data_IF_335440109036
#
_entry.id   IF_335440109036
#
_cell.length_a   1.000
_cell.length_b   1.000
_cell.length_c   1.000
_cell.angle_alpha   90.00
_cell.angle_beta   90.00
_cell.angle_gamma   90.00
#
_symmetry.space_group_name_H-M   'P 1'
#
loop_
_entity.id
_entity.type
_entity.pdbx_description
1 polymer ?
#
# COMPACT_ATOMS: atom_id res chain seq x y z
N UNK A 1 -26.59 -6.33 1.79
CA UNK A 1 -26.77 -5.20 3.33
C UNK A 1 -24.67 -5.49 3.50
N UNK A 2 -24.48 -4.13 3.21
CA UNK A 2 -23.36 -4.14 3.48
C UNK A 2 -22.83 -3.20 4.81
N UNK A 3 -21.69 -4.09 5.30
CA UNK A 3 -21.22 -3.46 6.92
C UNK A 3 -20.09 -3.18 7.12
N UNK A 4 -19.92 -1.49 7.04
CA UNK A 4 -18.20 -0.70 7.60
C UNK A 4 -17.77 -1.26 8.61
N UNK A 5 -16.99 -1.47 8.90
CA UNK A 5 -16.13 -1.72 10.13
C UNK A 5 -15.29 -0.47 9.90
N UNK A 6 -15.04 0.39 10.89
CA UNK A 6 -14.17 1.54 11.47
C UNK A 6 -12.73 1.21 11.99
N UNK A 7 -12.62 -0.11 12.61
CA UNK A 7 -11.72 -0.49 13.31
C UNK A 7 -11.05 -2.33 13.19
N UNK A 8 -9.91 -2.04 13.29
CA UNK A 8 -9.12 -3.94 13.49
C UNK A 8 -9.93 -4.43 14.53
N UNK A 9 -9.58 -5.77 14.45
CA UNK A 9 -9.97 -6.98 15.22
C UNK A 9 -11.08 -7.66 14.96
N UNK A 10 -11.36 -8.73 15.69
CA UNK A 10 -12.45 -10.23 15.27
C UNK A 10 -13.91 -9.46 15.72
N UNK A 11 -14.75 -9.69 14.67
CA UNK A 11 -16.34 -9.50 14.83
C UNK A 11 -16.71 -10.47 14.42
N UNK A 12 -17.74 -10.69 15.81
CA UNK A 12 -18.48 -11.77 15.68
C UNK A 12 -19.94 -11.44 14.71
N UNK A 13 -20.30 -12.05 13.37
CA UNK A 13 -21.71 -11.60 13.10
C UNK A 13 -22.69 -12.69 13.13
N UNK A 14 -23.95 -12.39 13.39
CA UNK A 14 -24.56 -13.30 13.20
C UNK A 14 -25.94 -13.48 12.00
N UNK A 15 -25.54 -14.44 11.23
CA UNK A 15 -26.20 -15.03 10.44
C UNK A 15 -27.87 -15.67 10.72
N UNK A 16 -28.69 -15.08 9.55
CA UNK A 16 -29.88 -15.71 9.76
C UNK A 16 -30.52 -15.79 8.46
N UNK A 17 -31.13 -17.35 8.02
CA UNK A 17 -31.20 -17.55 7.11
C UNK A 17 -33.08 -17.79 7.00
N UNK A 18 -33.94 -17.65 6.34
CA UNK A 18 -35.50 -17.32 6.56
C UNK A 18 -35.59 -17.97 4.93
N UNK A 19 -36.82 -18.85 5.46
CA UNK A 19 -37.61 -19.61 4.10
C UNK A 19 -38.40 -18.37 3.63
N UNK A 20 -39.09 -18.40 2.02
CA UNK A 20 -39.87 -18.35 1.38
C UNK A 20 -41.12 -17.19 2.44
N UNK A 21 -41.42 -17.93 3.48
CA UNK A 21 -42.83 -17.42 3.88
C UNK A 21 -42.11 -16.42 5.11
N UNK A 22 -40.60 -15.86 5.10
CA UNK A 22 -39.95 -15.45 6.55
C UNK A 22 -39.80 -15.77 7.71
N UNK A 23 -40.38 -17.13 7.41
CA UNK A 23 -39.77 -18.19 8.93
C UNK A 23 -38.28 -18.45 9.04
N UNK A 24 -37.44 -18.17 10.22
CA UNK A 24 -35.98 -18.42 10.16
C UNK A 24 -35.87 -20.03 10.25
N UNK A 25 -34.88 -20.28 9.45
CA UNK A 25 -35.01 -21.82 8.95
C UNK A 25 -33.60 -22.30 9.73
N UNK A 26 -32.29 -21.26 9.79
CA UNK A 26 -31.11 -21.17 10.30
C UNK A 26 -30.59 -20.26 11.05
N UNK A 27 -29.90 -20.44 11.77
CA UNK A 27 -28.88 -19.36 12.60
C UNK A 27 -27.58 -19.90 12.80
N UNK A 28 -26.21 -19.15 12.57
CA UNK A 28 -24.51 -19.21 12.78
C UNK A 28 -24.37 -18.21 13.11
N UNK A 29 -23.21 -18.14 13.85
CA UNK A 29 -21.87 -17.04 14.11
C UNK A 29 -21.11 -17.16 13.44
N UNK A 30 -20.66 -16.46 12.76
CA UNK A 30 -19.31 -16.27 11.60
C UNK A 30 -17.84 -15.00 12.59
N UNK A 31 -17.25 -15.72 12.72
CA UNK A 31 -16.10 -15.04 12.92
C UNK A 31 -15.53 -14.27 11.64
N UNK A 32 -15.34 -12.35 11.73
CA UNK A 32 -15.01 -11.91 10.47
C UNK A 32 -13.36 -11.25 11.34
N UNK A 33 -12.38 -11.27 10.98
CA UNK A 33 -11.09 -10.73 11.21
C UNK A 33 -11.35 -9.05 10.17
N UNK A 34 -10.73 -8.59 10.97
CA UNK A 34 -10.74 -7.31 10.11
C UNK A 34 -9.15 -7.09 10.60
N UNK A 35 -8.19 -6.92 9.71
CA UNK A 35 -6.78 -6.60 9.79
C UNK A 35 -6.16 -5.34 9.40
N UNK A 36 -5.64 -4.91 10.01
CA UNK A 36 -4.32 -3.61 9.31
C UNK A 36 -3.04 -4.48 9.12
N UNK A 37 -2.87 -5.28 7.37
CA UNK A 37 -2.01 -5.96 6.94
C UNK A 37 -0.45 -5.68 7.29
N UNK A 38 -0.67 -4.09 7.21
CA UNK A 38 0.66 -3.81 7.24
C UNK A 38 0.98 -2.17 7.88
N UNK A 39 1.24 -2.18 9.18
CA UNK A 39 0.71 -0.88 10.75
C UNK A 39 2.52 -0.23 10.15
N UNK A 40 2.38 1.22 10.73
CA UNK A 40 3.80 1.78 10.73
C UNK A 40 4.16 2.38 9.18
N UNK A 41 3.38 2.19 7.99
CA UNK A 41 4.18 2.77 7.34
C UNK A 41 3.70 3.97 7.47
N UNK A 42 5.34 5.02 7.13
CA UNK A 42 5.19 5.85 7.25
C UNK A 42 4.21 7.08 6.59
N UNK A 43 4.01 8.45 6.36
CA UNK A 43 3.30 8.55 5.56
C UNK A 43 3.83 10.12 5.60
N UNK A 44 4.21 10.50 3.84
CA UNK A 44 4.62 11.67 3.77
C UNK A 44 3.25 12.28 2.59
N UNK A 45 3.34 13.55 2.56
CA UNK A 45 2.62 14.07 1.54
C UNK A 45 3.26 15.15 0.85
N UNK A 46 2.92 14.93 -0.36
CA UNK A 46 3.65 15.12 -1.55
C UNK A 46 3.78 16.80 -1.44
N UNK A 47 2.27 17.32 -1.24
CA UNK A 47 1.95 19.03 -1.52
C UNK A 47 3.33 19.72 -0.15
N UNK A 48 3.68 19.02 0.93
CA UNK A 48 4.70 19.13 1.51
C UNK A 48 6.11 19.39 1.19
N UNK A 49 6.31 18.55 -0.01
CA UNK A 49 7.98 18.61 -0.59
C UNK A 49 8.02 19.89 -1.47
N UNK A 50 9.10 20.82 -0.81
CA UNK A 50 9.96 21.75 -1.29
C UNK A 50 10.56 21.92 -2.58
N UNK A 51 10.79 20.78 -3.51
CA UNK A 51 11.61 21.13 -5.30
C UNK A 51 9.91 20.94 -5.76
N UNK A 52 9.34 20.13 -5.86
CA UNK A 52 8.03 19.97 -7.12
C UNK A 52 6.89 18.78 -6.25
N UNK A 53 5.82 20.22 -5.30
CA UNK A 53 4.83 19.23 -4.88
C UNK A 53 3.88 18.80 -5.33
N UNK A 54 3.57 19.15 -6.79
CA UNK A 54 2.80 18.56 -7.59
C UNK A 54 3.16 17.35 -8.15
N UNK A 55 4.41 17.17 -8.49
CA UNK A 55 5.21 16.19 -9.49
C UNK A 55 5.79 15.60 -8.73
N UNK A 56 5.94 14.93 -7.52
CA UNK A 56 6.38 13.90 -6.62
C UNK A 56 6.54 12.95 -5.97
N UNK A 57 5.20 12.55 -6.69
CA UNK A 57 4.41 11.68 -6.13
C UNK A 57 4.91 10.03 -5.71
N UNK A 58 6.05 9.88 -7.06
CA UNK A 58 6.69 8.24 -6.94
C UNK A 58 8.08 8.62 -5.95
N UNK A 59 8.64 9.69 -5.80
CA UNK A 59 9.82 10.22 -4.60
C UNK A 59 9.35 9.84 -3.46
N UNK A 60 8.19 10.33 -2.86
CA UNK A 60 7.18 10.87 -1.75
C UNK A 60 7.23 8.76 -1.70
N UNK A 61 6.84 8.33 -2.25
CA UNK A 61 6.07 6.59 -2.10
C UNK A 61 7.39 5.98 -1.78
N UNK A 62 8.52 6.11 -2.64
CA UNK A 62 9.96 5.50 -2.42
C UNK A 62 10.02 5.94 -0.89
N UNK A 63 9.84 7.37 -0.46
CA UNK A 63 10.79 7.51 0.69
C UNK A 63 9.79 6.98 1.73
N UNK A 64 8.77 6.78 1.47
CA UNK A 64 7.57 6.03 2.83
C UNK A 64 8.34 4.70 2.40
N UNK A 65 8.43 4.23 1.44
CA UNK A 65 8.93 2.72 1.44
C UNK A 65 9.99 2.45 2.35
N UNK A 66 11.23 3.00 1.91
CA UNK A 66 12.69 2.97 2.44
C UNK A 66 12.53 3.35 4.29
N UNK A 67 11.49 4.29 4.55
CA UNK A 67 11.21 4.73 5.95
C UNK A 67 10.88 3.59 6.65
N UNK A 68 9.80 2.77 5.64
CA UNK A 68 9.27 1.60 6.77
C UNK A 68 10.41 0.49 6.90
N UNK A 69 11.24 0.23 6.06
CA UNK A 69 12.59 -0.10 6.20
C UNK A 69 13.86 0.16 6.86
N UNK A 70 13.11 0.75 7.57
CA UNK A 70 14.58 1.56 8.44
C UNK A 70 15.40 2.19 7.97
N UNK A 71 15.39 2.54 6.56
CA UNK A 71 15.88 3.95 5.74
C UNK A 71 15.46 5.49 5.99
N UNK A 72 16.28 6.33 6.66
CA UNK A 72 15.49 7.50 7.27
C UNK A 72 16.25 8.15 5.98
N UNK A 73 15.22 8.84 5.23
CA UNK A 73 15.01 9.68 3.74
C UNK A 73 14.20 10.96 3.79
N UNK A 74 14.11 11.73 3.24
CA UNK A 74 12.84 12.89 2.54
C UNK A 74 12.74 12.27 1.43
N UNK A 75 11.57 12.61 0.87
CA UNK A 75 11.19 12.63 -0.68
C UNK A 75 12.26 13.55 -1.41
N UNK A 76 12.60 15.37 -0.80
CA UNK A 76 13.49 16.20 -1.31
C UNK A 76 15.02 15.46 -1.55
N UNK A 77 15.14 14.82 -0.62
CA UNK A 77 16.77 14.07 -0.52
C UNK A 77 16.45 13.03 -1.78
N UNK A 78 15.75 12.41 -1.99
CA UNK A 78 15.49 11.51 -3.41
C UNK A 78 15.07 12.85 -4.52
N UNK A 79 14.29 13.96 -4.30
CA UNK A 79 14.52 14.72 -5.80
C UNK A 79 16.03 15.71 -5.75
N UNK A 80 16.13 15.66 -4.85
CA UNK A 80 17.61 16.44 -5.10
C UNK A 80 18.85 15.54 -5.93
N UNK A 81 18.48 14.55 -5.69
CA UNK A 81 19.86 13.22 -6.49
C UNK A 81 19.20 13.00 -7.85
N UNK A 82 17.85 12.54 -7.64
CA UNK A 82 17.38 11.95 -8.65
C UNK A 82 16.47 12.91 -9.53
N UNK A 83 16.30 14.10 -9.36
CA UNK A 83 15.10 14.82 -10.15
C UNK A 83 13.68 13.88 -9.68
N UNK A 84 12.29 15.06 -10.12
CA UNK A 84 11.20 14.65 -10.10
C UNK A 84 10.67 13.81 -10.92
N UNK A 85 11.51 13.51 -12.51
CA UNK A 85 11.09 13.17 -13.70
C UNK A 85 11.76 11.62 -13.75
N UNK A 86 12.72 11.49 -12.61
CA UNK A 86 13.60 10.11 -13.61
C UNK A 86 12.79 9.11 -13.05
N UNK A 87 11.89 8.70 -11.65
CA UNK A 87 11.35 7.51 -11.22
C UNK A 87 9.63 7.52 -11.87
N UNK A 88 9.82 8.35 -12.48
CA UNK A 88 7.75 8.27 -13.24
C UNK A 88 8.04 7.55 -14.21
N UNK A 89 8.59 6.25 -14.37
CA UNK A 89 8.55 4.80 -14.89
C UNK A 89 8.66 3.69 -14.31
N UNK A 90 8.30 2.88 -14.01
CA UNK A 90 8.41 1.41 -13.42
C UNK A 90 9.52 1.21 -13.21
N UNK A 91 10.52 1.63 -14.28
CA UNK A 91 11.26 0.85 -14.28
C UNK A 91 12.79 2.07 -13.70
N UNK A 92 11.94 3.55 -13.75
CA UNK A 92 13.02 4.18 -12.71
C UNK A 92 12.40 4.09 -11.30
N UNK A 93 11.40 3.62 -10.91
CA UNK A 93 11.32 3.69 -9.74
C UNK A 93 11.75 2.46 -9.16
N UNK A 94 11.95 1.55 -9.51
CA UNK A 94 12.66 0.57 -8.92
C UNK A 94 13.66 0.68 -8.75
N UNK A 95 15.03 1.30 -9.97
CA UNK A 95 16.02 1.90 -10.01
C UNK A 95 16.69 2.48 -8.58
N UNK A 96 15.71 3.71 -8.72
CA UNK A 96 15.83 4.70 -7.34
C UNK A 96 15.82 4.07 -5.88
N UNK A 97 14.58 3.10 -5.51
CA UNK A 97 14.65 2.16 -4.54
C UNK A 97 15.25 1.30 -4.43
N UNK A 98 16.06 0.47 -5.47
CA UNK A 98 16.80 -0.40 -4.88
C UNK A 98 18.44 0.14 -4.95
N UNK A 99 18.61 1.28 -5.41
CA UNK A 99 19.96 2.27 -5.61
C UNK A 99 19.95 2.42 -3.98
N UNK A 100 19.30 2.77 -3.31
CA UNK A 100 18.92 3.49 -1.83
C UNK A 100 19.21 1.76 -1.12
N UNK A 101 18.23 1.09 -1.23
CA UNK A 101 18.13 0.18 -0.85
C UNK A 101 19.41 -0.66 -0.54
N UNK A 102 19.98 -0.86 -1.70
CA UNK A 102 21.24 -1.42 -2.10
C UNK A 102 22.46 -0.85 -0.98
N UNK A 103 22.67 0.53 -1.20
CA UNK A 103 23.54 1.08 -0.19
C UNK A 103 23.14 1.38 0.98
N UNK A 104 22.30 1.37 1.82
CA UNK A 104 21.70 1.16 2.95
C UNK A 104 21.76 -0.20 3.41
N UNK A 105 21.75 -1.53 2.79
CA UNK A 105 22.38 -2.57 3.17
C UNK A 105 21.30 -3.09 3.46
N UNK A 106 19.93 -2.89 2.82
CA UNK A 106 18.51 -3.26 2.85
C UNK A 106 18.21 -4.81 2.10
N UNK A 107 17.98 -5.89 2.62
CA UNK A 107 17.38 -6.92 1.84
C UNK A 107 16.21 -6.82 0.91
N UNK A 108 15.13 -6.02 1.09
CA UNK A 108 14.57 -5.98 0.34
C UNK A 108 14.61 -5.15 -1.20
N UNK A 109 14.31 -5.42 -2.34
CA UNK A 109 14.14 -4.92 -3.78
C UNK A 109 13.17 -4.81 -4.04
N UNK A 110 12.52 -3.83 -5.02
CA UNK A 110 11.70 -3.31 -5.57
C UNK A 110 11.65 -3.85 -6.42
N UNK A 111 10.58 -3.97 -7.26
CA UNK A 111 10.67 -5.03 -8.55
C UNK A 111 9.29 -4.78 -9.12
N UNK A 112 9.16 -3.77 -9.78
CA UNK A 112 7.96 -3.07 -10.89
C UNK A 112 7.51 -3.77 -11.88
N UNK A 113 6.37 -3.84 -11.80
CA UNK A 113 5.33 -5.06 -13.08
C UNK A 113 4.42 -3.65 -13.66
N UNK A 114 4.29 -3.81 -14.73
CA UNK A 114 3.10 -3.14 -16.17
C UNK A 114 1.87 -4.03 -16.08
N UNK A 115 1.72 -5.13 -15.56
CA UNK A 115 1.05 -6.08 -15.55
C UNK A 115 0.29 -6.49 -14.14
N UNK A 116 0.14 -5.75 -13.43
CA UNK A 116 0.19 -5.97 -12.20
C UNK A 116 -1.86 -6.23 -11.85
N UNK A 117 -1.64 -6.89 -10.95
CA UNK A 117 -3.52 -7.54 -10.61
C UNK A 117 -3.36 -7.40 -9.41
N UNK A 118 -4.99 -6.92 -9.09
CA UNK A 118 -5.69 -6.77 -7.34
C UNK A 118 -5.22 -8.24 -6.82
N UNK A 119 -5.35 -9.56 -7.69
CA UNK A 119 -4.86 -10.76 -6.85
C UNK A 119 -3.16 -10.78 -6.23
N UNK A 120 -2.15 -10.36 -7.28
CA UNK A 120 -1.02 -9.95 -7.04
C UNK A 120 -1.13 -8.61 -5.77
N UNK A 121 -1.55 -7.81 -6.17
CA UNK A 121 -1.50 -6.93 -4.59
C UNK A 121 -1.70 -7.55 -3.60
N UNK A 122 -2.87 -7.96 -3.18
CA UNK A 122 -3.68 -8.09 -2.19
C UNK A 122 -2.57 -9.81 -1.38
N UNK A 123 -2.04 -10.86 -2.79
CA UNK A 123 -0.59 -11.09 -2.03
C UNK A 123 0.28 -11.11 -1.80
N UNK A 124 0.74 -9.73 -1.89
CA UNK A 124 1.76 -8.73 -1.06
C UNK A 124 1.40 -8.37 -0.06
N UNK A 125 0.24 -7.86 -0.04
CA UNK A 125 -0.24 -7.20 1.26
C UNK A 125 -0.69 -8.04 2.34
N UNK A 126 -0.84 -9.39 1.66
CA UNK A 126 -1.00 -10.81 2.57
C UNK A 126 -0.22 -10.86 3.10
N UNK A 127 1.39 -11.23 2.95
CA UNK A 127 2.32 -11.27 3.13
C UNK A 127 3.51 -9.67 4.26
N UNK A 128 2.47 -9.19 4.54
CA UNK A 128 3.08 -7.88 5.26
C UNK A 128 3.98 -6.90 4.46
N UNK A 129 3.70 -6.73 3.32
CA UNK A 129 4.38 -6.28 2.56
C UNK A 129 4.03 -4.77 1.52
N UNK A 130 4.53 -3.60 2.17
CA UNK A 130 3.93 -2.53 1.33
C UNK A 130 4.24 -2.58 0.04
N UNK A 131 3.17 -1.91 -1.16
CA UNK A 131 3.19 -2.13 -2.15
C UNK A 131 2.82 -0.16 -2.92
N UNK A 132 3.97 -0.07 -3.55
CA UNK A 132 3.51 1.29 -4.39
C UNK A 132 2.49 0.78 -5.85
N UNK A 133 1.47 1.35 -5.63
CA UNK A 133 1.02 1.64 -6.99
C UNK A 133 0.88 2.94 -7.97
N UNK A 134 1.63 2.61 -9.38
CA UNK A 134 1.76 3.53 -9.98
C UNK A 134 0.87 3.64 -11.07
N UNK A 135 0.08 4.71 -11.94
CA UNK A 135 -0.71 5.15 -12.77
C UNK A 135 -1.62 5.92 -12.67
N UNK A 136 -1.72 6.15 -14.00
CA UNK A 136 -3.19 6.85 -14.11
C UNK A 136 -4.44 6.87 -13.70
N UNK A 137 -5.15 6.68 -12.53
CA UNK A 137 -6.35 5.86 -12.32
C UNK A 137 -7.77 6.78 -12.48
N UNK A 138 -7.65 7.51 -13.56
CA UNK A 138 -8.46 7.88 -14.42
C UNK A 138 -9.35 7.51 -15.28
N UNK A 139 -10.43 6.90 -15.01
CA UNK A 139 -11.65 6.77 -15.73
C UNK A 139 -12.40 7.78 -16.54
#
# INVERSE_FOLDING_TARGET
MTVKFSTVGVRRIYLRGYNSAGTQVAGTYKDIRIEDLIQNVPYFFQYSNSINPGGSCQNTSIAMLLNFYGYAITPDDISRKWRTQYAQSPAGLAEVFNSYASAAGLRQRLRARTDGTMAMLNALLNQGKPVIVHGYFTD
#
